data_IF_591777912514
#
_entry.id   IF_591777912514
#
_cell.length_a   1.000
_cell.length_b   1.000
_cell.length_c   1.000
_cell.angle_alpha   90.00
_cell.angle_beta   90.00
_cell.angle_gamma   90.00
#
_symmetry.space_group_name_H-M   'P 1'
#
loop_
_entity.id
_entity.type
_entity.pdbx_description
1 polymer ?
#
# COMPACT_ATOMS: atom_id res chain seq x y z
N UNK A 1 -2.81 -27.90 -64.17
CA UNK A 1 -2.69 -27.76 -63.00
C UNK A 1 -2.02 -26.89 -62.25
N UNK A 2 -2.61 -25.82 -61.47
CA UNK A 2 -2.55 -25.86 -60.58
C UNK A 2 -1.76 -26.48 -59.23
N UNK A 3 -0.83 -25.50 -59.11
CA UNK A 3 -1.21 -24.69 -57.80
C UNK A 3 -0.31 -24.09 -56.88
N UNK A 4 -0.35 -22.95 -56.72
CA UNK A 4 -0.43 -21.42 -55.92
C UNK A 4 0.90 -21.76 -55.12
N UNK A 5 2.11 -21.68 -54.38
CA UNK A 5 2.89 -22.04 -53.55
C UNK A 5 3.11 -20.97 -52.46
N UNK A 6 1.92 -20.72 -51.67
CA UNK A 6 1.83 -19.71 -50.35
C UNK A 6 2.71 -20.00 -49.50
N UNK A 7 3.92 -19.06 -49.39
CA UNK A 7 4.34 -19.12 -48.14
C UNK A 7 4.19 -17.39 -47.16
N UNK A 8 2.77 -17.93 -46.27
CA UNK A 8 2.93 -17.29 -45.33
C UNK A 8 4.09 -16.94 -44.37
N UNK A 9 4.47 -16.08 -44.17
CA UNK A 9 5.03 -15.58 -43.23
C UNK A 9 4.78 -14.58 -42.27
N UNK A 10 4.11 -15.85 -41.06
CA UNK A 10 3.53 -15.16 -40.14
C UNK A 10 4.52 -14.59 -39.01
N UNK A 11 5.27 -13.22 -39.60
CA UNK A 11 6.30 -12.39 -38.26
C UNK A 11 5.31 -12.40 -37.17
N UNK A 12 5.56 -13.07 -36.09
CA UNK A 12 5.15 -12.89 -34.96
C UNK A 12 6.03 -12.58 -34.13
N UNK A 13 5.67 -11.07 -33.93
CA UNK A 13 6.13 -10.07 -32.91
C UNK A 13 5.28 -10.05 -31.68
N UNK A 14 6.44 -11.09 -30.76
CA UNK A 14 6.07 -10.78 -29.98
C UNK A 14 6.67 -9.73 -28.88
N UNK A 15 5.42 -8.60 -28.60
CA UNK A 15 5.74 -7.68 -27.67
C UNK A 15 6.43 -7.98 -26.47
N UNK A 16 7.54 -7.48 -26.02
CA UNK A 16 7.82 -7.39 -24.52
C UNK A 16 6.74 -6.63 -23.68
N UNK A 17 6.21 -7.76 -23.10
CA UNK A 17 5.37 -6.40 -21.99
C UNK A 17 6.13 -6.36 -20.89
N UNK A 18 6.85 -5.25 -20.54
CA UNK A 18 7.23 -4.79 -19.19
C UNK A 18 6.19 -5.01 -18.30
N UNK A 19 6.40 -6.06 -17.27
CA UNK A 19 5.13 -5.74 -16.26
C UNK A 19 5.74 -4.66 -14.90
N UNK A 20 4.85 -3.62 -15.27
CA UNK A 20 5.45 -2.53 -13.96
C UNK A 20 5.31 -3.41 -12.75
N UNK A 21 6.33 -3.70 -11.50
CA UNK A 21 6.43 -4.02 -10.64
C UNK A 21 5.64 -3.40 -9.78
N UNK A 22 4.67 -4.33 -9.59
CA UNK A 22 3.86 -3.60 -7.87
C UNK A 22 4.77 -3.56 -6.54
N UNK A 23 5.03 -2.82 -6.55
CA UNK A 23 6.34 -2.41 -5.36
C UNK A 23 5.27 -1.39 -3.81
N UNK A 24 5.47 -2.17 -2.37
CA UNK A 24 5.58 -1.03 -1.19
C UNK A 24 6.06 0.24 -1.93
N UNK A 25 5.53 0.98 -1.38
CA UNK A 25 5.65 2.30 -1.76
C UNK A 25 5.48 3.00 0.19
N UNK A 26 6.19 3.34 0.42
CA UNK A 26 6.09 4.75 2.27
C UNK A 26 4.81 5.68 1.42
N UNK A 27 4.29 5.62 2.44
CA UNK A 27 2.96 6.65 2.27
C UNK A 27 2.62 8.04 3.85
N UNK A 28 3.74 7.17 4.96
CA UNK A 28 3.28 8.40 5.98
C UNK A 28 3.93 7.56 7.26
N UNK A 29 4.17 8.08 8.66
CA UNK A 29 4.07 8.11 9.65
C UNK A 29 3.47 8.57 10.88
N UNK A 30 2.92 7.74 11.61
CA UNK A 30 2.81 8.86 13.19
C UNK A 30 3.22 7.86 14.58
N UNK A 31 3.19 8.70 15.55
CA UNK A 31 3.32 8.58 16.81
C UNK A 31 2.01 7.87 17.35
N UNK A 32 2.06 7.16 18.40
CA UNK A 32 0.86 6.37 18.91
C UNK A 32 0.11 7.58 19.86
N UNK A 33 0.71 8.56 19.92
CA UNK A 33 0.37 9.71 20.86
C UNK A 33 0.34 11.17 19.80
N UNK A 34 -0.19 10.96 19.15
CA UNK A 34 -0.42 11.63 17.77
C UNK A 34 -1.65 12.74 18.55
N UNK A 35 -0.97 14.35 18.32
CA UNK A 35 -2.52 15.21 18.28
C UNK A 35 -3.87 14.87 17.71
N UNK A 36 -3.66 14.27 16.60
CA UNK A 36 -5.02 13.93 16.33
C UNK A 36 -6.23 12.39 16.51
N UNK A 37 -4.82 12.10 17.28
CA UNK A 37 -5.55 10.59 17.82
C UNK A 37 -6.54 10.76 19.28
N UNK A 38 -7.16 10.08 19.54
CA UNK A 38 -7.96 10.55 20.47
C UNK A 38 -7.74 10.50 21.99
N UNK A 39 -7.99 11.03 23.10
CA UNK A 39 -7.35 11.22 24.37
C UNK A 39 -7.61 10.03 24.85
N UNK A 40 -7.53 9.12 25.64
CA UNK A 40 -8.16 8.78 26.78
C UNK A 40 -9.09 9.24 27.73
N UNK A 41 -10.30 8.99 28.45
CA UNK A 41 -10.79 9.44 28.90
C UNK A 41 -11.35 7.85 29.83
N UNK A 42 -11.27 8.51 31.45
CA UNK A 42 -12.12 7.53 31.95
C UNK A 42 -13.90 7.41 32.05
N UNK A 43 -14.46 8.61 31.39
CA UNK A 43 -15.97 8.72 31.61
C UNK A 43 -16.69 7.29 31.04
N UNK A 44 -17.64 7.24 31.69
CA UNK A 44 -18.47 5.92 31.09
C UNK A 44 -19.27 6.30 29.60
N UNK A 45 -19.57 5.26 29.03
CA UNK A 45 -19.78 4.25 28.99
C UNK A 45 -18.47 2.70 28.65
N UNK A 46 -18.31 3.32 27.49
CA UNK A 46 -17.26 3.23 26.55
C UNK A 46 -15.97 4.13 26.18
N UNK A 47 -14.94 3.35 26.26
CA UNK A 47 -13.45 4.04 25.72
C UNK A 47 -13.61 4.59 23.97
N UNK A 48 -12.66 5.78 23.99
CA UNK A 48 -12.44 6.00 22.62
C UNK A 48 -12.21 4.52 21.70
N UNK A 49 -12.26 4.69 20.42
CA UNK A 49 -12.11 3.99 19.57
C UNK A 49 -10.54 3.28 19.55
N UNK A 50 -10.15 2.12 19.78
CA UNK A 50 -8.87 1.38 19.47
C UNK A 50 -8.86 0.73 17.97
N UNK A 51 -7.25 0.91 17.60
CA UNK A 51 -6.94 0.79 16.39
C UNK A 51 -6.01 -0.52 16.57
N UNK A 52 -5.75 -1.09 15.19
CA UNK A 52 -4.29 -1.81 14.52
C UNK A 52 -3.95 -1.14 14.59
N UNK A 53 -2.36 -1.29 14.10
CA UNK A 53 -1.70 -0.51 13.22
C UNK A 53 -2.04 -0.42 11.96
N UNK A 54 -2.91 -1.20 10.98
CA UNK A 54 -3.46 -0.49 9.93
C UNK A 54 -4.66 -0.12 9.83
N UNK A 55 -5.49 -0.35 10.87
CA UNK A 55 -6.73 0.48 10.94
C UNK A 55 -6.35 1.71 11.10
N UNK A 56 -5.24 2.21 12.28
CA UNK A 56 -4.45 3.28 12.23
C UNK A 56 -3.98 4.05 10.88
N UNK A 57 -3.31 3.26 9.73
CA UNK A 57 -2.84 3.63 8.75
C UNK A 57 -4.16 3.68 7.88
N UNK A 58 -4.74 3.04 7.84
CA UNK A 58 -6.05 3.46 6.86
C UNK A 58 -6.69 5.21 7.57
N UNK A 59 -6.89 5.10 8.86
CA UNK A 59 -7.59 6.33 9.38
C UNK A 59 -6.92 7.38 8.97
N UNK A 60 -5.70 7.41 8.91
CA UNK A 60 -5.11 8.66 8.84
C UNK A 60 -4.61 9.25 7.11
N UNK A 61 -4.23 7.96 6.40
CA UNK A 61 -3.81 8.04 5.25
C UNK A 61 -4.83 7.54 4.18
N UNK A 62 -6.28 7.09 4.33
CA UNK A 62 -7.00 6.25 3.57
C UNK A 62 -6.74 4.58 3.02
N UNK A 63 -7.57 4.50 2.35
CA UNK A 63 -7.80 3.24 2.01
C UNK A 63 -8.29 2.11 2.60
N UNK A 64 -7.92 1.06 2.86
CA UNK A 64 -8.63 0.06 3.40
C UNK A 64 -7.14 -0.80 4.43
N UNK A 65 -7.67 -0.80 5.54
CA UNK A 65 -6.36 -1.54 6.33
C UNK A 65 -5.53 -2.95 6.09
N UNK A 66 -6.08 -3.78 5.54
CA UNK A 66 -5.44 -5.30 4.91
C UNK A 66 -4.42 -4.37 3.66
N UNK A 67 -4.59 -3.29 3.41
CA UNK A 67 -3.34 -2.72 2.14
C UNK A 67 -2.47 -2.17 2.38
N UNK A 68 -2.25 -1.93 3.74
CA UNK A 68 -0.94 -1.38 4.42
C UNK A 68 0.05 -2.37 5.41
N UNK A 69 1.23 -2.40 5.10
CA UNK A 69 2.05 -2.72 5.80
C UNK A 69 2.65 -1.86 6.65
N UNK A 70 2.57 -2.54 7.90
CA UNK A 70 3.40 -1.32 8.87
C UNK A 70 5.33 -1.34 9.04
N UNK A 71 5.73 -0.76 9.58
CA UNK A 71 6.57 -0.62 10.74
C UNK A 71 7.25 -0.24 11.75
N UNK A 72 8.17 -0.37 12.57
CA UNK A 72 8.51 0.35 13.43
C UNK A 72 9.87 0.62 13.61
N UNK A 73 10.71 0.49 12.74
CA UNK A 73 11.86 0.66 12.42
C UNK A 73 12.18 1.90 11.79
N UNK A 74 11.55 2.19 10.57
CA UNK A 74 12.24 3.02 9.87
C UNK A 74 11.11 3.87 8.37
N UNK A 75 11.67 4.16 7.52
CA UNK A 75 10.48 4.71 6.68
C UNK A 75 10.94 3.61 5.24
N UNK A 76 11.92 2.96 4.83
CA UNK A 76 12.56 1.88 4.14
C UNK A 76 11.52 0.63 4.06
N UNK A 77 11.46 0.46 2.54
CA UNK A 77 10.99 -0.81 2.37
C UNK A 77 11.59 -2.13 2.48
N UNK A 78 12.98 -2.01 2.85
CA UNK A 78 13.88 -3.20 3.13
C UNK A 78 13.54 -3.24 4.39
N UNK A 79 13.26 -2.60 5.89
CA UNK A 79 13.24 -2.85 6.72
C UNK A 79 11.73 -2.56 7.46
N UNK A 80 10.71 -2.94 6.41
CA UNK A 80 9.67 -3.57 7.01
C UNK A 80 9.14 -4.92 8.26
N UNK A 81 9.10 -4.56 8.88
CA UNK A 81 9.10 -5.88 10.37
C UNK A 81 7.35 -6.04 10.68
N UNK A 82 6.10 -5.61 10.04
CA UNK A 82 5.00 -6.27 10.41
C UNK A 82 4.81 -5.89 11.54
N UNK A 83 5.18 -4.98 12.38
CA UNK A 83 5.06 -4.56 13.48
C UNK A 83 4.61 -3.14 13.53
N UNK A 84 3.86 -2.96 14.87
CA UNK A 84 3.66 -1.67 15.24
C UNK A 84 3.55 -1.61 16.71
N UNK A 85 3.79 -0.36 17.18
CA UNK A 85 3.45 0.42 18.74
C UNK A 85 2.24 0.49 18.66
N UNK A 86 1.82 0.35 19.71
CA UNK A 86 0.53 0.25 20.38
C UNK A 86 0.65 0.98 22.09
N UNK A 87 -0.08 1.68 22.45
CA UNK A 87 -0.45 2.02 23.76
C UNK A 87 -1.03 1.10 24.41
N UNK A 88 -0.82 0.18 25.64
CA UNK A 88 -1.98 -0.29 26.44
C UNK A 88 -2.45 -0.35 27.91
N UNK A 89 -3.80 0.01 27.47
CA UNK A 89 -4.26 0.77 29.16
C UNK A 89 -3.47 0.01 30.00
N UNK A 90 -2.92 1.29 31.39
CA UNK A 90 -2.99 0.68 32.28
C UNK A 90 -1.20 0.15 32.05
N UNK A 91 -0.59 0.24 31.02
CA UNK A 91 0.97 -0.74 30.94
C UNK A 91 1.75 0.57 30.18
N UNK A 92 0.93 1.05 29.20
CA UNK A 92 2.00 1.89 27.96
C UNK A 92 2.52 1.25 26.77
N UNK A 93 3.63 1.57 26.70
CA UNK A 93 4.26 1.28 24.96
C UNK A 93 4.46 -0.13 25.05
N UNK A 94 4.16 -0.84 24.21
CA UNK A 94 4.39 -2.12 23.59
C UNK A 94 4.16 -2.26 21.77
N UNK A 95 5.08 -3.69 21.70
CA UNK A 95 5.11 -3.96 20.35
C UNK A 95 4.54 -4.90 19.87
N UNK A 96 3.28 -5.10 18.99
CA UNK A 96 2.54 -5.99 18.47
C UNK A 96 2.75 -6.09 17.37
N UNK A 97 2.02 -6.71 16.37
CA UNK A 97 2.08 -7.52 15.09
C UNK A 97 1.12 -5.94 14.59
N UNK A 98 1.19 -5.31 13.23
CA UNK A 98 0.30 -4.52 12.66
C UNK A 98 -1.28 -5.06 12.60
N UNK A 99 -1.07 -6.16 12.84
CA UNK A 99 -2.93 -6.31 13.17
C UNK A 99 -3.59 -7.38 14.34
N UNK A 100 -2.27 -6.81 15.22
CA UNK A 100 -2.94 -6.97 17.06
C UNK A 100 -4.39 -6.07 17.18
N UNK A 101 -4.81 -7.18 17.49
CA UNK A 101 -6.52 -6.60 18.51
C UNK A 101 -6.56 -7.01 19.73
N UNK A 102 -7.02 -6.01 20.25
CA UNK A 102 -7.46 -6.63 21.86
C UNK A 102 -8.27 -5.46 22.50
N UNK A 103 -9.20 -5.19 21.74
CA UNK A 103 -10.72 -4.22 22.09
C UNK A 103 -11.68 -4.72 22.41
N UNK A 104 -12.00 -4.12 23.34
CA UNK A 104 -13.87 -4.66 24.15
C UNK A 104 -14.36 -3.66 23.12
N UNK A 105 -15.22 -4.38 22.40
CA UNK A 105 -16.28 -4.22 21.57
C UNK A 105 -15.82 -2.78 20.37
N UNK A 106 -14.44 -2.39 20.28
CA UNK A 106 -14.16 -2.03 19.37
C UNK A 106 -13.18 -0.51 19.83
N UNK A 107 -13.58 -0.73 21.24
CA UNK A 107 -12.92 -0.02 22.26
C UNK A 107 -11.74 -0.21 23.19
N UNK A 108 -10.75 1.15 23.16
CA UNK A 108 -9.91 1.46 24.07
C UNK A 108 -9.88 1.04 25.33
N UNK A 109 -11.03 0.71 26.17
CA UNK A 109 -11.44 0.24 27.39
C UNK A 109 -12.81 -0.51 27.22
N UNK A 110 -12.92 -1.38 27.92
CA UNK A 110 -14.36 -1.94 28.95
C UNK A 110 -15.51 -0.88 29.59
N UNK A 111 -16.20 -1.56 30.46
CA UNK A 111 -16.62 -1.06 31.78
C UNK A 111 -15.26 -0.83 32.58
N UNK A 112 -15.64 0.40 32.92
CA UNK A 112 -14.15 0.91 33.57
C UNK A 112 -13.32 0.02 34.67
N UNK A 113 -14.21 -0.36 35.37
CA UNK A 113 -13.44 -1.45 35.95
C UNK A 113 -12.83 -3.39 35.34
N UNK A 114 -12.85 -3.10 34.75
CA UNK A 114 -12.61 -4.60 33.72
C UNK A 114 -10.73 -4.27 33.53
N UNK A 115 -10.34 -3.01 33.30
CA UNK A 115 -8.74 -3.58 33.15
C UNK A 115 -8.06 -3.84 34.46
N UNK A 116 -6.61 -4.57 34.20
CA UNK A 116 -6.02 -4.77 35.41
C UNK A 116 -4.63 -4.42 34.99
N UNK A 117 -4.12 -3.23 36.40
CA UNK A 117 -3.48 -2.57 36.32
C UNK A 117 -1.75 -3.01 36.01
N UNK A 118 -1.10 -2.69 35.01
CA UNK A 118 0.19 -3.33 34.55
C UNK A 118 0.18 -4.75 33.80
N UNK A 119 -1.51 -5.06 33.51
CA UNK A 119 -1.79 -6.44 32.62
C UNK A 119 -1.63 -6.22 30.90
N UNK A 120 -0.32 -7.13 30.15
CA UNK A 120 -0.22 -6.48 29.07
C UNK A 120 -1.27 -6.69 27.71
N UNK A 121 -1.91 -7.89 28.54
CA UNK A 121 -3.40 -8.14 28.06
C UNK A 121 -4.69 -7.25 27.47
N UNK A 122 -4.37 -6.12 28.51
CA UNK A 122 -5.46 -5.07 28.55
C UNK A 122 -5.91 -4.19 27.13
N UNK A 123 -6.56 -3.79 26.88
CA UNK A 123 -7.09 -2.87 25.61
C UNK A 123 -6.30 -2.36 25.12
N UNK A 124 -5.44 -2.77 24.30
CA UNK A 124 -4.59 -2.19 22.99
C UNK A 124 -4.96 -0.69 22.01
N UNK A 125 -3.96 0.04 21.62
CA UNK A 125 -4.64 1.04 20.37
C UNK A 125 -3.09 1.36 19.86
N UNK A 126 -3.33 1.14 18.38
CA UNK A 126 -1.95 1.71 17.82
C UNK A 126 -2.06 3.60 17.57
N UNK A 127 -3.32 3.88 18.12
CA UNK A 127 -3.38 5.58 18.24
C UNK A 127 -4.56 6.08 18.84
N UNK A 128 -3.40 6.49 20.08
CA UNK A 128 -4.18 6.94 21.24
C UNK A 128 -3.55 8.07 21.83
N UNK A 129 -3.69 9.00 22.47
CA UNK A 129 -3.37 10.16 23.37
C UNK A 129 -3.60 9.03 25.13
N UNK A 130 -2.69 8.18 25.50
CA UNK A 130 -2.57 7.96 26.61
C UNK A 130 -1.46 7.91 27.66
N UNK A 131 -1.00 6.70 27.43
CA UNK A 131 0.37 6.48 28.58
C UNK A 131 2.00 6.90 27.31
N UNK A 132 1.75 6.84 26.27
CA UNK A 132 2.92 7.11 25.60
C UNK A 132 3.23 8.93 25.04
N UNK A 133 2.81 9.97 25.55
CA UNK A 133 3.25 10.86 25.86
C UNK A 133 4.75 11.37 25.67
N UNK A 134 5.45 11.36 24.57
CA UNK A 134 7.21 11.67 24.74
C UNK A 134 7.94 10.86 24.37
N UNK A 135 7.04 9.74 23.84
CA UNK A 135 7.65 8.03 24.22
C UNK A 135 8.84 8.04 22.84
N UNK A 136 8.48 9.06 21.77
CA UNK A 136 8.36 8.92 20.40
C UNK A 136 8.44 7.39 19.43
N UNK A 137 7.08 6.48 20.12
CA UNK A 137 6.11 5.56 19.65
C UNK A 137 5.95 5.64 18.35
N UNK A 138 6.78 5.81 17.43
CA UNK A 138 6.94 6.05 15.89
C UNK A 138 6.29 4.48 14.64
N UNK A 139 4.99 4.91 14.25
CA UNK A 139 5.00 3.47 13.35
C UNK A 139 5.08 4.24 12.14
N UNK A 140 5.68 3.36 10.73
CA UNK A 140 5.65 4.09 9.50
C UNK A 140 5.07 2.84 8.61
N UNK A 141 3.93 3.68 7.62
CA UNK A 141 3.08 3.12 6.83
C UNK A 141 3.31 2.88 5.48
N UNK A 142 3.12 1.44 5.04
CA UNK A 142 3.61 1.09 3.66
C UNK A 142 2.29 0.48 2.90
N UNK A 143 1.80 1.22 1.68
CA UNK A 143 1.12 1.12 1.04
C UNK A 143 1.67 -0.20 -0.38
N UNK A 144 0.68 -1.22 -1.20
CA UNK A 144 0.86 -1.88 -2.25
C UNK A 144 0.31 -0.57 -3.28
N UNK A 145 0.85 0.58 -3.41
CA UNK A 145 0.02 0.98 -4.80
C UNK A 145 1.15 0.74 -6.09
N UNK A 146 -0.08 0.08 -6.86
CA UNK A 146 -0.59 0.17 -8.39
C UNK A 146 -1.52 0.64 -8.91
N UNK A 147 -0.96 1.71 -9.21
CA UNK A 147 -1.92 2.59 -10.49
C UNK A 147 -1.35 1.97 -11.70
N UNK A 148 -2.50 0.42 -12.26
CA UNK A 148 -1.96 -0.03 -13.41
C UNK A 148 -1.74 1.80 -14.15
N UNK A 149 -0.72 2.16 -14.92
CA UNK A 149 -0.24 2.95 -15.82
C UNK A 149 -0.61 1.72 -17.20
N UNK A 150 -1.48 2.24 -18.09
CA UNK A 150 -1.53 1.74 -18.80
C UNK A 150 -0.32 2.45 -19.92
N UNK A 151 -0.20 0.99 -20.20
CA UNK A 151 1.66 1.49 -21.54
C UNK A 151 0.85 2.55 -21.98
N UNK A 152 1.76 3.48 -22.92
CA UNK A 152 1.33 4.64 -23.71
C UNK A 152 1.55 3.33 -25.03
N UNK A 153 -0.51 3.35 -25.49
CA UNK A 153 -0.69 3.38 -26.75
C UNK A 153 0.63 4.23 -27.67
N UNK A 154 1.46 4.86 -28.00
CA UNK A 154 1.97 5.67 -28.82
C UNK A 154 2.93 5.30 -29.38
N UNK A 155 3.16 3.86 -28.70
CA UNK A 155 4.47 2.93 -29.02
C UNK A 155 3.98 1.77 -30.19
N UNK A 156 2.60 1.47 -29.49
CA UNK A 156 1.60 0.39 -30.32
C UNK A 156 1.27 1.76 -31.84
N UNK A 157 1.04 2.64 -31.70
CA UNK A 157 0.90 3.22 -32.83
C UNK A 157 2.08 3.72 -33.57
N UNK A 158 3.27 4.14 -32.89
CA UNK A 158 4.66 4.40 -33.33
C UNK A 158 5.16 3.54 -34.86
N UNK A 159 5.19 2.06 -34.11
CA UNK A 159 5.95 1.24 -34.88
C UNK A 159 4.75 0.80 -36.22
N UNK A 160 3.65 0.21 -36.71
CA UNK A 160 2.74 0.39 -37.37
C UNK A 160 2.72 1.15 -38.32
N UNK A 161 2.92 2.84 -37.68
CA UNK A 161 3.11 4.46 -38.44
C UNK A 161 4.55 4.09 -39.77
N UNK A 162 5.54 3.94 -38.53
CA UNK A 162 6.91 3.60 -39.12
C UNK A 162 6.99 2.42 -40.20
N UNK A 163 6.45 1.53 -39.92
CA UNK A 163 6.71 0.40 -41.29
C UNK A 163 5.64 1.27 -42.57
N UNK A 164 4.93 1.48 -42.33
CA UNK A 164 3.68 2.25 -43.56
C UNK A 164 3.95 2.79 -44.26
N UNK A 165 5.14 3.86 -43.40
CA UNK A 165 5.53 5.01 -44.37
C UNK A 165 6.96 4.51 -44.82
N UNK A 166 7.50 3.44 -44.38
CA UNK A 166 9.05 2.39 -44.81
C UNK A 166 8.42 2.08 -46.23
N UNK A 167 7.49 1.39 -45.96
CA UNK A 167 6.75 0.86 -47.21
C UNK A 167 6.11 1.63 -48.80
N UNK A 168 5.72 2.82 -48.13
CA UNK A 168 5.36 3.65 -49.64
C UNK A 168 6.39 4.26 -50.05
N UNK A 169 7.59 4.53 -49.29
CA UNK A 169 8.87 4.71 -50.38
C UNK A 169 9.57 3.51 -51.61
N UNK A 170 8.60 2.58 -51.42
CA UNK A 170 9.00 1.63 -52.57
C UNK A 170 8.14 1.84 -53.64
N UNK A 171 7.87 3.08 -54.02
CA UNK A 171 7.24 3.06 -55.65
C UNK A 171 8.77 3.18 -56.99
N UNK A 172 8.56 1.67 -57.53
CA UNK A 172 9.48 1.62 -58.91
C UNK A 172 9.36 2.97 -59.46
N UNK A 173 10.16 3.44 -60.08
CA UNK A 173 9.87 4.71 -61.08
C UNK A 173 10.24 4.18 -62.80
N UNK A 174 8.94 4.35 -63.25
CA UNK A 174 8.93 4.14 -64.52
C UNK A 174 10.02 4.32 -65.42
N UNK A 175 10.93 3.64 -66.40
CA UNK A 175 12.05 3.69 -66.78
C UNK A 175 11.47 4.66 -68.03
N UNK A 176 11.58 5.71 -68.36
CA UNK A 176 11.15 5.75 -69.66
C UNK A 176 11.95 4.68 -71.15
N UNK A 177 10.48 4.19 -72.00
CA UNK A 177 11.03 3.60 -72.87
C UNK A 177 11.55 4.72 -73.82
N UNK A 178 12.45 4.46 -74.82
CA UNK A 178 13.14 5.36 -75.84
C UNK A 178 12.92 4.23 -77.05
#
# INVERSE_FOLDING_TARGET
MKKYLGIVTLLATTLFMSTANAGLMFVGSWDVYNDAAPTWSSAPPNGPPAYTGQEAAALLFGGNAADYSISTIDSSVANINNMAWYDVIGTGGNVFAENYSNKYLGQYYGPTDSYVLGAPDNAASAFIRDNLFGANAINYAFINSAPAVPEPAVLSLLFPGLFGLAMMRRRPGKSPVA
#
